data_IF_716036990655
#
_entry.id   IF_716036990655
#
_cell.length_a   1.000
_cell.length_b   1.000
_cell.length_c   1.000
_cell.angle_alpha   90.00
_cell.angle_beta   90.00
_cell.angle_gamma   90.00
#
_symmetry.space_group_name_H-M   'P 1'
#
loop_
_entity.id
_entity.type
_entity.pdbx_description
1 polymer ?
#
# COMPACT_ATOMS: atom_id res chain seq x y z
N UNK A 1 -23.40 -6.60 -4.40
CA UNK A 1 -23.41 -5.18 -3.89
C UNK A 1 -22.57 -4.60 -2.32
N UNK A 2 -21.91 -3.93 -2.82
CA UNK A 2 -21.49 -3.38 -1.44
C UNK A 2 -22.49 -2.95 -0.41
N UNK A 3 -23.11 -2.90 0.53
CA UNK A 3 -23.91 -2.30 1.51
C UNK A 3 -23.33 -0.97 2.23
N UNK A 4 -24.10 0.34 2.20
CA UNK A 4 -23.93 1.75 2.58
C UNK A 4 -24.56 2.13 3.66
N UNK A 5 -23.85 2.47 4.70
CA UNK A 5 -24.48 2.71 6.04
C UNK A 5 -24.91 4.03 5.72
N UNK A 6 -26.03 4.81 6.01
CA UNK A 6 -25.72 6.46 6.63
C UNK A 6 -25.53 7.10 7.59
N UNK A 7 -24.62 7.69 7.66
CA UNK A 7 -24.56 8.43 9.33
C UNK A 7 -24.33 9.96 9.16
N UNK A 8 -24.59 10.63 10.30
CA UNK A 8 -24.28 11.70 10.46
C UNK A 8 -23.83 12.47 11.31
N UNK A 9 -22.97 12.84 11.18
CA UNK A 9 -21.64 13.42 11.76
C UNK A 9 -21.38 14.98 12.10
N UNK A 10 -21.26 15.55 13.01
CA UNK A 10 -20.94 16.41 13.78
C UNK A 10 -19.61 17.26 13.39
N UNK A 11 -19.87 18.05 12.33
CA UNK A 11 -18.40 18.85 11.72
C UNK A 11 -18.34 20.22 12.13
N UNK A 12 -17.65 20.71 12.21
CA UNK A 12 -17.40 22.59 11.95
C UNK A 12 -17.66 22.68 10.48
N UNK A 13 -18.48 23.59 10.44
CA UNK A 13 -19.21 24.39 9.42
C UNK A 13 -18.49 24.85 8.52
N UNK A 14 -17.50 25.60 8.96
CA UNK A 14 -16.31 26.03 7.81
C UNK A 14 -14.73 25.30 7.54
N UNK A 15 -15.02 24.47 7.90
CA UNK A 15 -14.30 23.20 7.21
C UNK A 15 -15.07 22.19 6.49
N UNK A 16 -16.10 22.39 6.65
CA UNK A 16 -17.17 21.45 5.80
C UNK A 16 -17.13 22.51 4.29
N UNK A 17 -17.71 23.37 4.29
CA UNK A 17 -17.66 24.46 3.44
C UNK A 17 -16.85 24.59 2.82
N UNK A 18 -15.27 24.97 3.69
CA UNK A 18 -14.33 24.68 2.41
C UNK A 18 -13.92 23.84 1.60
N UNK A 19 -14.40 22.28 2.53
CA UNK A 19 -14.00 20.83 2.05
C UNK A 19 -14.90 20.69 0.48
N UNK A 20 -16.14 21.10 0.83
CA UNK A 20 -16.60 20.91 -0.12
C UNK A 20 -16.81 21.98 -1.77
N UNK A 21 -16.25 23.49 -1.64
CA UNK A 21 -15.86 24.01 -2.57
C UNK A 21 -14.68 23.09 -3.13
N UNK A 22 -13.50 22.80 -2.87
CA UNK A 22 -12.30 21.94 -3.18
C UNK A 22 -13.00 20.97 -3.70
N UNK A 23 -13.68 20.14 -3.31
CA UNK A 23 -14.21 18.98 -3.76
C UNK A 23 -15.43 19.21 -4.91
N UNK A 24 -16.08 20.27 -5.25
CA UNK A 24 -17.03 20.52 -6.25
C UNK A 24 -15.56 20.79 -7.81
N UNK A 25 -14.53 21.03 -7.51
CA UNK A 25 -13.89 21.45 -8.40
C UNK A 25 -12.92 20.40 -9.15
N UNK A 26 -13.01 19.19 -7.91
CA UNK A 26 -12.39 17.73 -8.54
C UNK A 26 -13.37 16.86 -8.70
N UNK A 27 -14.58 17.28 -8.83
CA UNK A 27 -15.68 16.40 -9.10
C UNK A 27 -16.35 15.21 -8.19
N UNK A 28 -15.84 15.40 -7.07
CA UNK A 28 -15.65 14.31 -5.98
C UNK A 28 -16.96 14.86 -5.52
N UNK A 29 -17.26 14.25 -4.35
CA UNK A 29 -18.53 14.14 -3.23
C UNK A 29 -17.80 14.50 -1.61
N UNK A 30 -18.31 14.48 -0.93
CA UNK A 30 -17.77 14.58 0.48
C UNK A 30 -17.88 13.47 1.04
N UNK A 31 -18.64 12.70 0.73
CA UNK A 31 -19.08 11.53 1.30
C UNK A 31 -18.21 10.14 0.76
N UNK A 32 -16.81 10.09 -0.40
CA UNK A 32 -16.24 9.77 -0.97
C UNK A 32 -14.90 9.94 -0.15
N UNK A 33 -14.69 11.40 0.17
CA UNK A 33 -13.65 11.71 1.33
C UNK A 33 -13.72 11.67 2.41
N UNK A 34 -14.82 11.11 2.84
CA UNK A 34 -15.13 10.60 4.24
C UNK A 34 -15.43 8.81 3.93
N UNK A 35 -15.92 8.39 2.93
CA UNK A 35 -15.24 6.94 3.22
C UNK A 35 -13.72 6.56 2.94
N UNK A 36 -13.45 7.25 2.29
CA UNK A 36 -11.56 6.66 1.77
C UNK A 36 -11.21 7.36 2.96
N UNK A 37 -11.52 8.08 3.70
CA UNK A 37 -10.75 8.61 5.11
C UNK A 37 -10.99 7.49 6.05
N UNK A 38 -11.96 7.00 6.28
CA UNK A 38 -12.47 5.50 7.14
C UNK A 38 -11.77 4.77 6.89
N UNK A 39 -11.51 3.95 5.39
CA UNK A 39 -10.65 3.20 4.82
C UNK A 39 -9.47 3.31 5.50
N UNK A 40 -9.06 4.64 5.47
CA UNK A 40 -7.49 4.44 5.76
C UNK A 40 -6.99 4.92 7.09
N UNK A 41 -8.17 4.74 7.84
CA UNK A 41 -8.10 4.53 9.27
C UNK A 41 -8.36 3.33 9.76
N UNK A 42 -8.98 2.54 8.98
CA UNK A 42 -8.71 1.01 9.25
C UNK A 42 -7.39 0.42 8.91
N UNK A 43 -6.89 0.47 7.84
CA UNK A 43 -6.17 0.28 6.90
C UNK A 43 -4.58 0.35 8.27
N UNK A 44 -4.63 1.67 8.65
CA UNK A 44 -3.54 1.85 9.78
C UNK A 44 -3.07 1.10 10.69
N UNK A 45 -4.71 0.47 11.16
CA UNK A 45 -4.53 -0.23 12.77
C UNK A 45 -4.06 -1.33 12.28
N UNK A 46 -4.82 -2.20 10.61
CA UNK A 46 -4.36 -3.20 10.20
C UNK A 46 -3.35 -3.24 9.81
N UNK A 47 -2.49 -2.67 9.28
CA UNK A 47 -0.71 -2.20 9.52
C UNK A 47 0.10 -2.01 10.61
N UNK A 48 -0.39 -1.81 11.50
CA UNK A 48 0.30 -2.36 13.08
C UNK A 48 0.09 -3.20 13.68
N UNK A 49 -1.22 -3.96 13.32
CA UNK A 49 -1.38 -5.39 14.35
C UNK A 49 -0.55 -6.09 13.01
N UNK A 50 -0.47 -6.10 11.74
CA UNK A 50 0.14 -6.83 10.89
C UNK A 50 2.12 -6.79 11.36
N UNK A 51 2.31 -5.70 11.37
CA UNK A 51 4.02 -5.64 11.72
C UNK A 51 4.24 -5.86 12.88
N UNK A 52 3.58 -6.37 14.31
CA UNK A 52 3.75 -6.66 15.22
C UNK A 52 3.53 -8.11 14.99
N UNK A 53 2.22 -8.28 14.71
CA UNK A 53 2.36 -10.24 14.29
C UNK A 53 3.69 -10.81 13.68
N UNK A 54 4.18 -10.05 12.99
CA UNK A 54 5.26 -10.52 11.77
C UNK A 54 6.39 -10.01 12.47
N UNK A 55 6.46 -9.23 13.61
CA UNK A 55 7.91 -8.79 14.63
C UNK A 55 8.60 -7.97 13.55
N UNK A 56 8.01 -7.10 12.69
CA UNK A 56 8.69 -6.16 11.35
C UNK A 56 8.94 -4.72 12.19
N UNK A 57 9.94 -4.06 11.84
CA UNK A 57 9.45 -2.37 12.07
C UNK A 57 9.01 -2.18 11.37
N UNK A 58 8.06 -0.88 12.36
CA UNK A 58 7.03 0.08 11.67
C UNK A 58 8.03 1.53 11.55
N UNK A 59 8.48 1.70 10.74
CA UNK A 59 9.22 3.08 10.43
C UNK A 59 8.89 3.28 8.76
N UNK A 60 9.54 4.31 8.48
CA UNK A 60 9.39 5.04 6.78
C UNK A 60 10.64 4.83 6.57
N UNK A 61 10.43 3.82 5.17
CA UNK A 61 12.23 3.47 4.29
C UNK A 61 12.27 4.40 3.10
N UNK A 62 13.11 4.76 3.12
CA UNK A 62 14.06 5.65 1.96
C UNK A 62 13.50 4.20 0.48
N UNK A 63 13.36 4.82 -0.65
CA UNK A 63 13.89 3.20 -1.79
C UNK A 63 15.17 3.16 -1.47
N UNK A 64 16.41 3.10 -1.43
CA UNK A 64 17.94 3.26 -1.03
C UNK A 64 18.01 2.41 0.09
N UNK A 65 16.96 2.69 1.31
CA UNK A 65 17.50 1.65 2.53
C UNK A 65 16.23 0.26 1.79
N UNK A 66 15.58 0.00 1.20
CA UNK A 66 14.39 -0.69 0.94
C UNK A 66 15.33 -2.00 0.00
N UNK A 67 16.23 -1.08 -0.97
CA UNK A 67 17.75 -2.04 -1.91
C UNK A 67 18.45 -2.67 -1.42
N UNK A 68 18.82 -1.49 -0.36
CA UNK A 68 20.17 -2.19 0.24
C UNK A 68 19.89 -3.81 1.15
N UNK A 69 18.43 -3.65 1.84
CA UNK A 69 18.34 -4.54 2.85
C UNK A 69 17.32 -5.60 2.28
N UNK A 70 17.29 -5.50 0.99
CA UNK A 70 16.69 -6.98 0.19
C UNK A 70 17.06 -7.76 0.06
N UNK A 71 17.48 -9.04 1.03
CA UNK A 71 18.47 -10.09 0.77
C UNK A 71 18.21 -10.70 -0.57
N UNK A 72 19.95 -10.74 -0.83
CA UNK A 72 20.02 -11.35 -2.13
C UNK A 72 19.18 -12.48 -2.46
N UNK A 73 17.66 -12.84 -3.78
CA UNK A 73 17.94 -13.97 -3.96
C UNK A 73 18.32 -15.08 -3.96
N UNK A 74 18.03 -16.14 -4.32
CA UNK A 74 18.36 -17.63 -4.04
C UNK A 74 19.44 -18.18 -5.33
N UNK A 75 19.82 -16.75 -5.55
CA UNK A 75 21.39 -17.21 -7.09
C UNK A 75 20.36 -18.00 -8.11
N UNK A 76 19.40 -17.43 -8.46
CA UNK A 76 19.23 -17.68 -9.62
C UNK A 76 19.62 -17.51 -10.92
N UNK A 77 20.51 -16.51 -10.80
CA UNK A 77 22.19 -16.42 -12.06
C UNK A 77 22.40 -17.43 -11.86
N UNK A 78 22.60 -18.65 -10.89
CA UNK A 78 23.77 -19.53 -10.63
C UNK A 78 22.91 -20.69 -11.30
N UNK A 79 21.41 -20.61 -10.88
CA UNK A 79 20.82 -22.13 -11.59
C UNK A 79 20.48 -22.01 -12.98
N UNK A 80 20.28 -20.96 -13.64
CA UNK A 80 20.21 -20.44 -14.73
C UNK A 80 21.27 -20.64 -15.69
N UNK A 81 22.84 -20.36 -14.94
CA UNK A 81 23.80 -20.68 -15.81
C UNK A 81 24.27 -21.98 -15.97
N UNK A 82 23.93 -22.25 -15.00
CA UNK A 82 24.30 -24.12 -14.84
C UNK A 82 23.39 -25.19 -16.24
N UNK A 83 21.53 -24.59 -16.03
CA UNK A 83 21.22 -25.35 -16.98
C UNK A 83 21.75 -24.89 -18.74
N UNK A 84 22.07 -23.53 -18.82
CA UNK A 84 22.72 -23.40 -20.18
C UNK A 84 23.62 -23.93 -20.06
N UNK A 85 24.75 -24.31 -19.31
CA UNK A 85 26.31 -24.90 -19.77
C UNK A 85 25.75 -26.12 -19.46
N UNK A 86 24.72 -26.66 -19.09
CA UNK A 86 24.58 -28.21 -19.49
C UNK A 86 24.07 -28.48 -20.71
N UNK A 87 23.00 -27.28 -21.20
CA UNK A 87 22.69 -27.38 -22.48
C UNK A 87 23.60 -27.54 -23.81
N UNK A 88 24.67 -26.84 -23.68
CA UNK A 88 25.35 -25.95 -24.43
C UNK A 88 26.12 -27.51 -24.78
N UNK A 89 26.67 -28.18 -23.38
CA UNK A 89 27.46 -29.36 -23.40
C UNK A 89 26.48 -31.21 -24.01
N UNK A 90 25.15 -30.79 -24.56
CA UNK A 90 24.17 -31.67 -24.89
C UNK A 90 24.28 -31.03 -26.73
N UNK A 91 24.37 -30.32 -26.75
CA UNK A 91 24.94 -29.71 -28.06
C UNK A 91 25.93 -30.23 -29.00
N UNK A 92 27.24 -30.39 -28.22
CA UNK A 92 28.13 -30.77 -28.66
C UNK A 92 28.97 -31.79 -29.41
#
# INVERSE_FOLDING_TARGET
MVSKVKLTLSLREDIVRRAKSRLALDGRTLSEVVEEFLSVYDEIGFLDELCQKLSIEKRFYTSAEVEADRPRGPGAEKVIREVRDERSKRLS
#
